data_IF_799902390594
#
_entry.id   IF_799902390594
#
_cell.length_a   1.000
_cell.length_b   1.000
_cell.length_c   1.000
_cell.angle_alpha   90.00
_cell.angle_beta   90.00
_cell.angle_gamma   90.00
#
_symmetry.space_group_name_H-M   'P 1'
#
loop_
_entity.id
_entity.type
_entity.pdbx_description
1 polymer ?
#
# COMPACT_ATOMS: atom_id res chain seq x y z
N UNK A 1 -10.02 -47.87 11.67
CA UNK A 1 -10.83 -46.06 11.06
C UNK A 1 -10.06 -44.84 11.23
N UNK A 2 -9.15 -45.01 10.54
CA UNK A 2 -7.16 -43.82 10.05
C UNK A 2 -8.13 -42.69 9.80
N UNK A 3 -8.79 -41.45 10.83
CA UNK A 3 -8.66 -40.01 9.78
C UNK A 3 -7.69 -39.41 9.04
N UNK A 4 -8.55 -39.21 8.12
CA UNK A 4 -7.90 -38.23 6.90
C UNK A 4 -7.89 -36.76 7.20
N UNK A 5 -6.86 -36.09 8.48
CA UNK A 5 -7.19 -34.44 8.70
C UNK A 5 -6.59 -34.07 7.25
N UNK A 6 -7.04 -33.75 6.55
CA UNK A 6 -7.01 -32.76 5.20
C UNK A 6 -6.42 -31.29 5.79
N UNK A 7 -5.54 -31.11 6.16
CA UNK A 7 -4.59 -30.05 6.01
C UNK A 7 -4.75 -28.90 4.49
N UNK A 8 -5.87 -28.63 4.39
CA UNK A 8 -5.89 -27.73 3.48
C UNK A 8 -5.24 -26.20 3.69
N UNK A 9 -3.97 -26.35 3.81
CA UNK A 9 -3.08 -25.12 4.12
C UNK A 9 -3.54 -24.28 3.00
N UNK A 10 -4.35 -23.02 2.90
CA UNK A 10 -4.98 -22.07 2.00
C UNK A 10 -3.63 -21.82 1.65
N UNK A 11 -3.36 -22.26 0.30
CA UNK A 11 -2.09 -21.70 -0.31
C UNK A 11 -2.19 -19.93 -0.55
N UNK A 12 -2.87 -18.78 0.29
CA UNK A 12 -2.77 -17.50 0.09
C UNK A 12 -1.06 -17.30 -0.72
N UNK A 13 -1.48 -16.61 -2.04
CA UNK A 13 -0.31 -16.36 -2.80
C UNK A 13 0.30 -15.11 -1.70
N UNK A 14 0.92 -15.75 -1.60
CA UNK A 14 2.44 -14.55 -0.44
C UNK A 14 2.89 -13.90 -1.48
N UNK A 15 3.16 -12.66 -1.15
CA UNK A 15 3.17 -11.62 -2.02
C UNK A 15 5.10 -12.02 -2.84
N UNK A 16 5.29 -11.90 -4.21
CA UNK A 16 6.15 -13.11 -4.42
C UNK A 16 7.49 -12.19 -4.70
N UNK A 17 7.39 -10.60 -4.55
CA UNK A 17 8.08 -9.75 -4.62
C UNK A 17 8.51 -8.34 -3.80
N UNK A 18 8.16 -8.54 -2.50
CA UNK A 18 7.90 -7.59 -2.01
C UNK A 18 8.58 -6.14 -1.60
N UNK A 19 10.21 -6.39 -2.68
CA UNK A 19 11.27 -5.46 -2.84
C UNK A 19 11.25 -5.09 -3.99
N UNK A 20 10.65 -5.52 -5.05
CA UNK A 20 10.55 -5.21 -6.38
C UNK A 20 10.42 -3.51 -6.91
N UNK A 21 11.30 -2.72 -6.95
CA UNK A 21 11.00 -1.50 -7.55
C UNK A 21 9.74 -1.72 -8.51
N UNK A 22 9.04 -0.41 -8.03
CA UNK A 22 7.57 -0.28 -8.96
C UNK A 22 7.61 1.05 -9.91
N UNK A 23 8.14 1.46 -9.66
CA UNK A 23 8.87 3.42 -9.81
C UNK A 23 9.53 2.88 -11.04
N UNK A 24 9.42 3.42 -12.71
CA UNK A 24 10.42 3.18 -13.66
C UNK A 24 11.78 3.72 -13.31
N UNK A 25 13.17 3.55 -13.76
CA UNK A 25 14.07 3.96 -13.51
C UNK A 25 14.31 5.40 -13.70
N UNK A 26 13.37 5.57 -15.10
CA UNK A 26 13.77 7.42 -15.12
C UNK A 26 12.96 8.36 -14.32
N UNK A 27 11.86 7.60 -13.43
CA UNK A 27 11.43 8.20 -12.63
C UNK A 27 11.64 8.53 -11.34
N UNK A 28 12.54 7.49 -11.04
CA UNK A 28 12.82 7.11 -9.27
C UNK A 28 13.96 8.09 -8.63
N UNK A 29 14.03 9.26 -9.42
CA UNK A 29 15.05 10.49 -9.08
C UNK A 29 13.81 11.60 -8.80
N UNK A 30 13.02 11.87 -9.29
CA UNK A 30 11.66 12.83 -9.44
C UNK A 30 10.62 12.37 -7.77
N UNK A 31 10.62 10.96 -8.34
CA UNK A 31 9.30 10.28 -7.51
C UNK A 31 10.07 10.96 -5.97
N UNK A 32 11.29 10.36 -5.39
CA UNK A 32 12.29 10.35 -4.14
C UNK A 32 11.91 12.00 -4.16
N UNK A 33 12.00 12.73 -4.84
CA UNK A 33 12.47 14.02 -4.10
C UNK A 33 10.72 14.23 -3.36
N UNK A 34 9.51 13.83 -3.82
CA UNK A 34 7.58 14.52 -3.34
C UNK A 34 8.31 13.88 -1.85
N UNK A 35 7.53 14.83 -1.24
CA UNK A 35 6.95 14.93 0.49
C UNK A 35 5.58 15.72 0.30
N UNK A 36 5.30 14.64 1.50
CA UNK A 36 3.59 15.55 2.14
C UNK A 36 3.79 16.76 2.82
N UNK A 37 2.79 17.59 2.29
CA UNK A 37 2.91 19.09 2.70
C UNK A 37 2.80 19.65 4.22
N UNK A 38 2.60 18.11 4.82
CA UNK A 38 2.41 17.98 6.25
C UNK A 38 3.82 17.28 7.18
N UNK A 39 4.94 17.16 6.44
CA UNK A 39 6.16 17.36 6.84
C UNK A 39 6.45 15.98 6.28
N UNK A 40 6.41 15.03 7.31
CA UNK A 40 6.77 13.72 7.52
C UNK A 40 5.58 12.62 7.96
N UNK A 41 5.46 11.08 7.05
CA UNK A 41 4.76 10.29 7.80
C UNK A 41 4.52 9.78 8.81
N UNK A 42 6.15 9.47 9.16
CA UNK A 42 6.70 9.06 10.43
C UNK A 42 6.11 9.93 11.58
N UNK A 43 5.81 11.17 11.39
CA UNK A 43 5.11 11.85 12.70
C UNK A 43 4.11 12.72 12.08
N UNK A 44 3.31 12.09 11.31
CA UNK A 44 1.80 12.50 10.64
C UNK A 44 1.06 12.92 11.78
N UNK A 45 0.30 13.76 11.63
CA UNK A 45 -0.79 14.14 13.43
C UNK A 45 -1.86 13.54 13.24
N UNK A 46 -3.05 12.81 14.66
CA UNK A 46 -3.47 12.01 14.41
C UNK A 46 -4.89 12.48 13.34
N UNK A 47 -5.49 13.67 13.45
CA UNK A 47 -6.15 13.79 12.31
C UNK A 47 -5.89 13.64 10.80
N UNK A 48 -4.49 13.30 10.78
CA UNK A 48 -4.16 12.92 9.35
C UNK A 48 -4.32 11.74 9.65
N UNK A 49 -4.32 10.93 10.50
CA UNK A 49 -4.30 9.63 10.09
C UNK A 49 -5.52 9.00 10.20
N UNK A 50 -6.35 9.70 10.82
CA UNK A 50 -7.52 9.37 10.88
C UNK A 50 -8.64 9.67 9.72
N UNK A 51 -7.99 10.68 8.70
CA UNK A 51 -9.04 10.83 7.36
C UNK A 51 -7.76 10.15 6.60
N UNK A 52 -6.71 9.83 6.84
CA UNK A 52 -6.26 8.64 5.67
C UNK A 52 -6.81 7.55 5.94
N UNK A 53 -6.94 7.11 7.17
CA UNK A 53 -7.71 5.64 7.29
C UNK A 53 -9.06 5.73 6.35
N UNK A 54 -9.77 6.86 6.73
CA UNK A 54 -11.14 7.02 6.17
C UNK A 54 -11.53 7.14 4.29
N UNK A 55 -10.35 7.73 4.06
CA UNK A 55 -10.15 7.61 2.50
C UNK A 55 -9.42 6.11 2.40
N UNK A 56 -8.49 5.76 2.72
CA UNK A 56 -8.57 4.22 2.29
C UNK A 56 -9.58 3.37 2.83
N UNK A 57 -10.55 2.97 3.12
CA UNK A 57 -11.60 2.44 3.61
C UNK A 57 -12.62 2.75 2.72
N UNK A 58 -12.95 4.10 2.53
CA UNK A 58 -13.64 4.75 1.69
C UNK A 58 -13.36 5.45 0.41
N UNK A 59 -13.24 6.45 0.32
CA UNK A 59 -12.89 6.88 -1.20
C UNK A 59 -12.30 6.22 -2.15
N UNK A 60 -10.64 6.01 -1.58
CA UNK A 60 -9.49 5.27 -2.12
C UNK A 60 -10.23 3.99 -2.58
N UNK A 61 -10.75 3.29 -1.74
CA UNK A 61 -11.46 1.74 -1.73
C UNK A 61 -10.32 0.90 -1.61
N UNK A 62 -9.07 1.19 -1.24
CA UNK A 62 -7.75 0.43 -1.46
C UNK A 62 -7.71 -0.43 -0.08
N UNK A 63 -8.90 -0.89 0.40
CA UNK A 63 -9.25 -1.85 1.63
C UNK A 63 -9.52 -2.79 0.44
N UNK A 64 -10.24 -2.87 -0.64
CA UNK A 64 -10.89 -3.40 -1.61
C UNK A 64 -9.72 -4.54 -2.00
N UNK A 65 -8.38 -3.97 -2.17
CA UNK A 65 -7.43 -4.72 -2.91
C UNK A 65 -6.59 -5.40 -1.32
N UNK A 66 -5.91 -3.88 -0.42
CA UNK A 66 -4.93 -4.39 0.29
C UNK A 66 -5.46 -5.20 1.53
N UNK A 67 -6.75 -4.88 1.78
CA UNK A 67 -7.40 -5.51 2.92
C UNK A 67 -7.48 -4.63 4.59
N UNK A 68 -8.62 -4.50 5.12
CA UNK A 68 -8.64 -3.88 6.15
C UNK A 68 -7.04 -3.61 7.15
N UNK A 69 -6.42 -4.91 7.27
CA UNK A 69 -5.06 -5.09 8.09
C UNK A 69 -3.75 -4.98 6.86
N UNK A 70 -4.31 -4.20 5.62
CA UNK A 70 -3.12 -4.17 4.93
C UNK A 70 -2.05 -5.29 4.26
N UNK A 71 -2.50 -6.63 4.32
CA UNK A 71 -2.01 -7.69 4.34
C UNK A 71 -1.83 -8.09 2.46
N UNK A 72 -2.55 -7.43 1.75
CA UNK A 72 -2.81 -7.72 0.13
C UNK A 72 -4.27 -8.15 0.08
N UNK A 73 -4.84 -9.07 1.21
CA UNK A 73 -5.65 -9.71 0.83
C UNK A 73 -7.12 -9.46 1.02
N UNK A 74 -7.83 -8.17 0.49
CA UNK A 74 -8.89 -8.24 0.24
C UNK A 74 -9.52 -8.84 -0.46
N UNK A 75 -10.58 -8.64 -0.66
CA UNK A 75 -11.52 -9.47 -1.94
C UNK A 75 -11.32 -9.51 -3.00
N UNK A 76 -11.12 -8.42 -3.75
CA UNK A 76 -9.94 -8.13 -4.79
C UNK A 76 -8.53 -8.40 -5.14
N UNK A 77 -8.00 -8.35 -4.28
CA UNK A 77 -6.46 -8.60 -3.90
C UNK A 77 -6.15 -10.25 -4.20
N UNK A 78 -6.86 -11.18 -3.74
CA UNK A 78 -7.03 -12.39 -3.61
C UNK A 78 -6.79 -12.88 -4.69
N UNK A 79 -7.08 -12.32 -5.95
CA UNK A 79 -7.22 -13.12 -7.16
C UNK A 79 -6.39 -12.11 -7.91
N UNK A 80 -5.63 -11.22 -7.87
CA UNK A 80 -4.36 -10.61 -8.84
C UNK A 80 -3.55 -11.19 -8.92
N UNK A 81 -2.48 -11.35 -9.72
CA UNK A 81 -1.58 -12.00 -10.03
C UNK A 81 -0.43 -10.69 -10.85
N UNK A 82 0.42 -10.03 -10.19
CA UNK A 82 0.83 -10.16 -8.78
C UNK A 82 -0.19 -9.53 -8.41
N UNK A 83 0.12 -10.01 -6.87
CA UNK A 83 -0.88 -10.05 -5.62
C UNK A 83 -0.71 -8.32 -5.02
N UNK A 84 -1.18 -7.71 -4.92
CA UNK A 84 -1.13 -6.47 -3.96
C UNK A 84 0.40 -6.37 -2.53
N UNK A 85 0.42 -5.12 -2.46
CA UNK A 85 1.57 -5.33 -1.64
C UNK A 85 1.19 -5.40 -0.55
N UNK A 86 1.50 -6.50 0.51
CA UNK A 86 1.77 -6.68 2.10
C UNK A 86 2.52 -5.21 3.25
N UNK A 87 1.53 -4.43 3.58
CA UNK A 87 1.73 -2.81 4.44
C UNK A 87 2.37 -3.20 5.54
N UNK A 88 1.97 -4.71 5.99
CA UNK A 88 2.46 -5.23 6.79
C UNK A 88 3.99 -5.18 6.93
N UNK A 89 4.68 -5.46 6.25
CA UNK A 89 5.72 -5.73 5.68
C UNK A 89 6.75 -4.56 5.99
N UNK A 90 7.51 -4.51 7.49
CA UNK A 90 8.36 -2.96 7.56
C UNK A 90 9.58 -3.11 6.78
N UNK A 91 9.77 -4.33 6.19
CA UNK A 91 10.91 -3.99 5.21
C UNK A 91 11.08 -3.35 3.71
N UNK A 92 9.38 -3.35 3.20
CA UNK A 92 9.26 -2.82 1.87
C UNK A 92 8.81 -1.66 2.62
N UNK A 93 8.41 -0.95 3.88
CA UNK A 93 8.10 0.35 4.29
C UNK A 93 9.80 0.95 4.62
N UNK A 94 10.86 0.24 4.90
CA UNK A 94 11.86 0.74 4.98
C UNK A 94 13.12 0.70 3.15
N UNK A 95 12.23 0.58 2.12
CA UNK A 95 13.14 0.26 1.12
C UNK A 95 12.67 1.40 0.43
N UNK A 96 11.07 2.03 0.68
CA UNK A 96 10.21 2.31 -0.15
C UNK A 96 10.66 4.37 0.21
N UNK A 97 10.61 5.25 -0.33
CA UNK A 97 10.30 6.73 -0.27
C UNK A 97 8.76 6.88 -0.29
N UNK A 98 8.00 7.96 0.76
CA UNK A 98 6.85 8.42 0.55
C UNK A 98 6.17 8.76 -1.27
N UNK A 99 7.18 9.76 -1.58
CA UNK A 99 7.47 9.95 -2.68
C UNK A 99 7.14 8.69 -3.84
N UNK A 100 7.67 7.89 -3.42
CA UNK A 100 8.13 6.15 -4.63
C UNK A 100 6.29 5.95 -4.95
N UNK A 101 5.70 6.44 -2.91
CA UNK A 101 4.44 5.57 -3.02
C UNK A 101 3.05 6.50 -3.79
N UNK A 102 3.48 7.84 -3.48
CA UNK A 102 2.82 9.00 -4.50
C UNK A 102 2.94 8.67 -5.73
N UNK A 103 4.00 8.36 -6.08
CA UNK A 103 4.09 8.17 -7.41
C UNK A 103 3.05 6.69 -8.30
N UNK A 104 3.51 6.07 -7.76
CA UNK A 104 2.51 4.72 -7.86
C UNK A 104 0.82 5.28 -7.28
N UNK A 105 0.42 6.18 -6.68
CA UNK A 105 -0.40 7.01 -6.75
C UNK A 105 -1.14 7.63 -7.63
N UNK A 106 -0.06 8.06 -8.58
CA UNK A 106 -0.03 8.80 -9.51
C UNK A 106 -0.78 8.01 -10.92
N UNK A 107 0.58 7.14 -11.13
CA UNK A 107 0.57 6.11 -12.71
C UNK A 107 0.12 4.54 -12.20
N UNK A 108 -0.15 4.70 -11.12
CA UNK A 108 0.01 2.84 -11.11
C UNK A 108 0.88 2.15 -11.20
N UNK A 109 0.65 1.13 -10.89
CA UNK A 109 1.91 0.28 -11.05
C UNK A 109 2.24 -0.98 -12.09
N UNK A 110 3.21 -0.40 -12.96
CA UNK A 110 3.19 -0.84 -14.17
C UNK A 110 2.96 -2.74 -13.79
N UNK A 111 2.39 -3.19 -14.72
CA UNK A 111 2.07 -4.81 -14.85
C UNK A 111 1.55 -5.07 -13.63
N UNK A 112 0.97 -4.57 -12.40
CA UNK A 112 0.04 -5.22 -11.53
C UNK A 112 -1.49 -4.37 -11.82
N UNK A 113 -2.50 -4.88 -11.05
CA UNK A 113 -4.01 -4.29 -10.77
C UNK A 113 -3.75 -2.99 -10.16
N UNK A 114 -2.69 -2.21 -10.14
CA UNK A 114 -2.89 -0.92 -8.95
C UNK A 114 -2.89 -0.19 -10.36
N UNK A 115 -4.00 0.70 -10.47
CA UNK A 115 -4.58 1.76 -11.48
C UNK A 115 -3.87 3.05 -10.79
N UNK A 116 -3.73 4.10 -11.54
CA UNK A 116 -3.61 5.49 -11.36
C UNK A 116 -4.93 5.74 -10.12
N UNK A 117 -4.99 6.22 -9.46
CA UNK A 117 -5.86 6.90 -8.16
C UNK A 117 -6.19 8.33 -8.72
N UNK A 118 -4.76 9.30 -8.58
CA UNK A 118 -4.90 10.66 -9.00
C UNK A 118 -5.07 10.92 -10.73
N UNK A 119 -5.67 11.63 -11.31
CA UNK A 119 -6.64 12.67 -9.83
C UNK A 119 -7.83 11.82 -10.19
N UNK A 120 -8.11 10.61 -10.57
CA UNK A 120 -9.17 9.64 -10.81
C UNK A 120 -10.48 9.94 -10.17
N UNK A 121 -9.70 9.42 -8.64
CA UNK A 121 -10.46 8.98 -7.49
C UNK A 121 -10.30 9.78 -6.27
N UNK A 122 -8.84 9.86 -5.96
CA UNK A 122 -8.43 10.93 -4.87
C UNK A 122 -7.75 12.11 -5.48
N UNK A 123 -7.54 13.28 -4.54
CA UNK A 123 -6.52 14.01 -4.73
C UNK A 123 -5.45 14.06 -4.40
N UNK A 124 -4.32 15.04 -4.80
CA UNK A 124 -3.17 14.69 -4.18
C UNK A 124 -2.61 14.96 -2.63
N UNK A 125 -3.80 15.80 -2.21
CA UNK A 125 -3.17 15.80 -0.44
C UNK A 125 -3.98 14.75 -0.13
N UNK A 126 -5.42 14.16 -0.68
CA UNK A 126 -5.27 13.04 0.24
C UNK A 126 -4.99 11.78 0.05
N UNK A 127 -4.23 11.61 -1.05
CA UNK A 127 -3.06 10.78 -1.34
C UNK A 127 -1.88 10.56 -0.49
N UNK A 128 -1.80 11.92 0.42
CA UNK A 128 -0.43 12.03 0.93
C UNK A 128 -1.33 11.13 2.85
N UNK A 129 -2.45 11.59 2.76
CA UNK A 129 -2.90 11.08 3.89
C UNK A 129 -3.01 9.98 3.81
N UNK A 130 -3.71 9.10 3.02
CA UNK A 130 -3.61 7.64 2.45
C UNK A 130 -2.26 7.20 3.27
N UNK A 131 -0.82 7.31 2.21
CA UNK A 131 0.16 6.91 2.37
C UNK A 131 0.65 7.38 3.79
N UNK A 132 0.14 8.20 4.82
CA UNK A 132 0.04 8.55 6.17
C UNK A 132 -0.71 7.41 7.02
N UNK A 133 -1.85 6.80 6.36
CA UNK A 133 -2.23 5.68 7.33
C UNK A 133 -1.77 4.25 6.79
N UNK A 134 -1.15 3.82 5.74
CA UNK A 134 -0.85 3.01 4.73
C UNK A 134 0.37 2.84 5.43
N UNK A 135 1.42 3.99 5.99
CA UNK A 135 2.72 3.24 6.71
C UNK A 135 2.28 2.92 8.42
N UNK A 136 1.47 3.04 8.83
CA UNK A 136 0.74 2.37 10.43
C UNK A 136 0.48 0.71 10.30
N UNK A 137 0.43 0.40 9.08
CA UNK A 137 0.47 -1.15 9.05
C UNK A 137 1.64 -1.33 9.33
N UNK A 138 3.26 -1.06 9.25
CA UNK A 138 4.16 -1.40 9.71
C UNK A 138 4.51 -0.99 11.37
N UNK A 139 4.36 -1.89 12.57
CA UNK A 139 4.38 -1.20 13.70
C UNK A 139 5.86 -0.77 13.80
N UNK A 140 6.95 -0.54 12.93
CA UNK A 140 7.93 0.00 13.81
C UNK A 140 8.14 1.52 12.88
N UNK A 141 7.10 1.70 12.20
CA UNK A 141 7.47 3.04 11.06
C UNK A 141 7.51 4.28 12.00
N UNK A 142 6.30 4.43 13.01
CA UNK A 142 6.17 5.68 13.65
C UNK A 142 7.28 5.48 15.02
N UNK A 143 7.98 6.48 15.86
CA UNK A 143 9.15 6.46 16.82
C UNK A 143 8.41 6.04 17.99
#
# INVERSE_FOLDING_TARGET
>A
MIGWLSLSAALWAQEAEPLRPRVPVQDRAWARQLHPPFGSTKHAPPEILEEGKRLYEGKGTCVSCHGEQGKGDGPLGRRLIPSPRDFTNCLFHRHRTDGELFWILQNGSPGTGMVPMIPVTITEEEAWKIIAYERTFCPTWRP
#
